data_IF_268326963888
#
_entry.id   IF_268326963888
#
_cell.length_a   1.000
_cell.length_b   1.000
_cell.length_c   1.000
_cell.angle_alpha   90.00
_cell.angle_beta   90.00
_cell.angle_gamma   90.00
#
_symmetry.space_group_name_H-M   'P 1'
#
loop_
_entity.id
_entity.type
_entity.pdbx_description
1 polymer ?
#
# COMPACT_ATOMS: atom_id res chain seq x y z
N UNK A 1 9.38 9.28 -10.31
CA UNK A 1 7.92 9.46 -10.55
C UNK A 1 6.85 8.45 -11.03
N UNK A 2 6.08 8.34 -10.46
CA UNK A 2 5.01 6.98 -10.31
C UNK A 2 4.04 6.88 -11.32
N UNK A 3 3.62 5.58 -11.76
CA UNK A 3 3.02 5.56 -12.74
C UNK A 3 1.95 4.82 -12.42
N UNK A 4 0.79 5.02 -12.81
CA UNK A 4 -0.81 4.37 -12.37
C UNK A 4 -1.29 3.33 -13.81
N UNK A 5 -1.47 1.89 -13.49
CA UNK A 5 -1.76 0.83 -13.99
C UNK A 5 -3.15 0.55 -13.66
N UNK A 6 -4.10 0.46 -14.66
CA UNK A 6 -5.12 -0.26 -14.59
C UNK A 6 -5.26 -1.75 -14.15
N UNK A 7 -5.80 -2.16 -12.54
CA UNK A 7 -5.67 -3.53 -12.39
C UNK A 7 -6.59 -4.53 -14.02
N UNK A 8 -6.06 -5.10 -14.50
CA UNK A 8 -6.47 -5.82 -15.37
C UNK A 8 -7.11 -7.49 -14.64
N UNK A 9 -8.09 -8.32 -15.39
CA UNK A 9 -8.92 -9.30 -14.68
C UNK A 9 -7.97 -10.21 -14.24
N UNK A 10 -8.30 -10.79 -13.80
CA UNK A 10 -7.57 -11.75 -12.57
C UNK A 10 -6.02 -11.18 -12.24
N UNK A 11 -5.63 -9.75 -12.16
CA UNK A 11 -4.45 -9.80 -11.64
C UNK A 11 -4.43 -8.71 -10.03
N UNK A 12 -4.51 -9.51 -9.39
CA UNK A 12 -4.71 -9.55 -7.56
C UNK A 12 -3.59 -8.66 -7.39
N UNK A 13 -3.42 -7.18 -7.25
CA UNK A 13 -2.08 -6.67 -5.84
C UNK A 13 -2.59 -7.04 -4.78
N UNK A 14 -1.87 -6.22 -3.71
CA UNK A 14 -2.21 -6.27 -2.33
C UNK A 14 -3.67 -6.04 -1.60
N UNK A 15 -4.52 -4.52 -1.89
CA UNK A 15 -5.49 -5.14 -1.90
C UNK A 15 -6.71 -5.79 -2.50
N UNK A 16 -6.72 -6.88 -0.70
CA UNK A 16 -7.68 -7.97 -0.86
C UNK A 16 -9.46 -7.53 -1.28
N UNK A 17 -9.75 -6.70 -1.31
CA UNK A 17 -11.10 -6.02 -1.49
C UNK A 17 -11.36 -5.63 -3.05
N UNK A 18 -10.26 -5.23 -3.51
CA UNK A 18 -10.22 -4.99 -5.25
C UNK A 18 -10.28 -6.32 -6.00
N UNK A 19 -11.49 -7.08 -5.64
CA UNK A 19 -11.83 -7.69 -6.74
C UNK A 19 -12.79 -7.89 -6.98
N UNK A 20 -13.64 -8.94 -8.74
CA UNK A 20 -14.63 -9.07 -8.88
C UNK A 20 -15.57 -9.10 -7.98
N UNK A 21 -17.03 -8.30 -8.12
CA UNK A 21 -18.18 -8.12 -7.23
C UNK A 21 -18.82 -9.82 -6.67
N UNK A 22 -19.00 -10.47 -7.51
CA UNK A 22 -19.19 -11.63 -7.29
C UNK A 22 -18.00 -12.79 -6.05
N UNK A 23 -17.18 -11.78 -6.05
CA UNK A 23 -16.45 -12.69 -5.07
C UNK A 23 -17.20 -12.67 -4.02
N UNK A 24 -16.47 -13.48 -2.93
CA UNK A 24 -17.28 -13.66 -1.40
C UNK A 24 -17.06 -12.62 -1.02
N UNK A 25 -15.36 -12.33 -1.23
CA UNK A 25 -15.32 -10.92 0.16
C UNK A 25 -16.07 -10.34 0.09
N UNK A 26 -16.96 -9.50 -1.26
CA UNK A 26 -17.90 -8.76 -1.64
C UNK A 26 -18.86 -8.51 -0.82
N UNK A 27 -19.07 -9.65 -0.61
CA UNK A 27 -20.73 -9.77 0.45
C UNK A 27 -21.96 -9.95 -0.62
N UNK A 28 -21.88 -10.17 -1.70
CA UNK A 28 -22.87 -10.23 -2.50
C UNK A 28 -23.84 -11.54 -2.45
N UNK A 29 -22.96 -12.46 -2.80
CA UNK A 29 -23.53 -14.00 -1.95
C UNK A 29 -22.76 -14.83 -1.60
N UNK A 30 -23.43 -15.69 -0.42
CA UNK A 30 -24.72 -16.20 -0.18
C UNK A 30 -25.66 -15.12 0.65
N UNK A 31 -24.88 -14.51 1.63
CA UNK A 31 -25.25 -13.50 2.49
C UNK A 31 -24.44 -12.23 2.30
N UNK A 32 -24.90 -11.06 3.10
CA UNK A 32 -23.76 -9.83 3.19
C UNK A 32 -22.93 -9.79 4.36
N UNK A 33 -21.78 -9.46 4.25
CA UNK A 33 -21.28 -9.37 5.14
C UNK A 33 -21.48 -8.03 6.24
N UNK A 34 -21.52 -8.63 7.66
CA UNK A 34 -21.66 -7.49 8.33
C UNK A 34 -20.29 -6.16 8.59
N UNK A 35 -20.50 -4.93 8.62
CA UNK A 35 -19.56 -4.42 8.66
C UNK A 35 -19.74 -2.70 9.09
N UNK A 36 -18.91 -1.72 8.93
CA UNK A 36 -19.88 -0.41 10.08
C UNK A 36 -20.70 0.10 8.91
N UNK A 37 -20.93 0.13 7.99
CA UNK A 37 -21.66 0.20 6.83
C UNK A 37 -23.30 -0.04 7.16
N UNK A 38 -23.40 -1.16 7.39
CA UNK A 38 -24.44 -2.29 7.44
C UNK A 38 -26.08 -1.80 8.11
N UNK A 39 -25.42 -0.43 8.43
CA UNK A 39 -26.67 -0.05 9.42
C UNK A 39 -27.11 0.97 8.23
N UNK A 40 -26.84 1.00 6.97
CA UNK A 40 -27.09 1.89 6.08
C UNK A 40 -27.59 1.07 4.96
N UNK A 41 -29.11 1.20 4.68
CA UNK A 41 -29.89 -0.43 3.81
C UNK A 41 -29.04 -0.53 2.43
N UNK A 42 -29.03 1.22 1.95
CA UNK A 42 -28.42 1.23 0.39
C UNK A 42 -26.61 0.97 0.06
N UNK A 43 -26.19 0.99 1.34
CA UNK A 43 -24.50 -0.02 1.66
C UNK A 43 -24.51 -1.47 2.04
N UNK A 44 -25.69 -1.91 2.58
CA UNK A 44 -25.37 -3.23 3.49
C UNK A 44 -25.21 -4.77 2.41
N UNK A 45 -24.79 -4.47 1.20
CA UNK A 45 -25.49 -6.00 -0.04
C UNK A 45 -24.31 -5.43 -0.44
N UNK A 46 -23.17 -4.76 -0.24
CA UNK A 46 -22.38 -5.13 -0.99
C UNK A 46 -20.93 -4.01 -0.60
N UNK A 47 -19.44 -5.07 -0.63
CA UNK A 47 -18.74 -3.71 0.77
C UNK A 47 -17.98 -3.02 -0.24
N UNK A 48 -18.56 -2.97 -1.93
CA UNK A 48 -17.95 -1.82 -3.03
C UNK A 48 -18.73 -0.85 -2.92
N UNK A 49 -20.17 -1.27 -2.55
CA UNK A 49 -21.03 -0.07 -2.95
C UNK A 49 -20.60 1.37 -1.85
N UNK A 50 -19.73 0.73 -1.10
CA UNK A 50 -19.53 2.36 -0.13
C UNK A 50 -17.62 2.70 -0.37
N UNK A 51 -16.96 1.71 -1.67
CA UNK A 51 -15.64 1.90 -1.70
C UNK A 51 -14.45 1.37 -0.83
N UNK A 52 -14.97 0.54 -0.26
CA UNK A 52 -13.71 -0.96 0.64
C UNK A 52 -12.60 -0.64 -0.88
N UNK A 53 -12.84 -0.96 -1.59
CA UNK A 53 -11.83 -1.11 -3.26
C UNK A 53 -11.13 0.06 -3.66
N UNK A 54 -11.64 1.25 -3.45
CA UNK A 54 -11.42 2.89 -3.92
C UNK A 54 -9.92 2.97 -4.12
N UNK A 55 -9.14 2.62 -3.15
CA UNK A 55 -7.57 2.72 -3.17
C UNK A 55 -6.58 2.11 -4.40
N UNK A 56 -7.00 0.78 -4.37
CA UNK A 56 -5.95 -0.25 -4.81
C UNK A 56 -4.77 -0.25 -4.48
N UNK A 57 -3.96 -1.34 -5.01
CA UNK A 57 -2.57 -1.39 -4.56
C UNK A 57 -1.30 -0.13 -4.99
N UNK A 58 -0.33 0.05 -3.78
CA UNK A 58 0.19 0.73 -3.73
C UNK A 58 1.94 -0.54 -4.39
N UNK A 59 2.89 -0.44 -5.24
CA UNK A 59 3.73 -0.70 -5.40
C UNK A 59 5.18 -0.32 -5.56
N UNK A 60 5.87 -0.18 -4.42
CA UNK A 60 6.69 0.51 -4.38
C UNK A 60 8.31 -0.14 -4.51
N UNK A 61 9.45 0.08 -5.31
CA UNK A 61 10.88 -0.09 -5.50
C UNK A 61 11.47 0.63 -5.13
N UNK A 62 12.56 0.00 -4.70
CA UNK A 62 13.91 0.75 -4.45
C UNK A 62 15.39 0.25 -4.53
N UNK A 63 16.14 0.86 -5.30
CA UNK A 63 17.18 0.44 -6.26
C UNK A 63 18.00 1.03 -5.34
N UNK A 64 18.91 0.00 -5.06
CA UNK A 64 20.52 0.61 -4.44
C UNK A 64 21.32 1.02 -5.84
N UNK A 65 22.75 1.53 -5.49
CA UNK A 65 23.95 1.70 -6.68
C UNK A 65 23.82 0.33 -7.04
N UNK A 66 24.26 -0.87 -6.76
CA UNK A 66 24.66 -2.13 -7.41
C UNK A 66 23.57 -2.60 -8.58
N UNK A 67 22.59 -1.75 -8.47
CA UNK A 67 20.96 -2.65 -9.39
C UNK A 67 20.75 -3.25 -8.82
N UNK A 68 20.79 -3.87 -7.26
CA UNK A 68 19.86 -4.44 -6.74
C UNK A 68 18.12 -3.67 -6.38
N UNK A 69 17.16 -4.10 -6.72
CA UNK A 69 16.01 -3.83 -6.10
C UNK A 69 15.10 -4.43 -5.39
N UNK A 70 14.66 -3.87 -4.26
CA UNK A 70 13.80 -4.29 -3.86
C UNK A 70 12.63 -3.89 -3.87
N UNK A 71 11.24 -4.72 -3.29
CA UNK A 71 10.37 -4.02 -3.82
C UNK A 71 9.38 -4.32 -2.56
N UNK A 72 8.55 -3.43 -2.61
CA UNK A 72 6.78 -3.27 -1.16
C UNK A 72 5.74 -3.00 -1.60
N UNK A 73 4.55 -3.96 -1.44
CA UNK A 73 2.89 -3.97 -1.56
C UNK A 73 2.54 -3.64 -0.59
N UNK A 74 1.24 -2.44 -0.98
CA UNK A 74 0.09 -2.32 -0.31
C UNK A 74 -0.71 -1.96 -0.87
N UNK A 75 -1.84 -2.04 0.40
CA UNK A 75 -3.16 -1.47 -0.04
C UNK A 75 -3.32 0.43 0.42
N UNK A 76 -2.76 1.10 -0.63
CA UNK A 76 -2.62 2.81 -0.78
C UNK A 76 -2.87 3.35 -2.07
N UNK A 77 -2.54 2.24 -3.15
CA UNK A 77 -3.06 3.39 -4.48
C UNK A 77 -2.28 4.47 -4.95
N UNK A 78 -2.86 5.15 -6.09
CA UNK A 78 -2.11 6.24 -6.76
C UNK A 78 -1.72 7.41 -5.24
N UNK A 79 -3.13 7.79 -4.51
CA UNK A 79 -2.45 8.16 -2.71
C UNK A 79 -1.51 8.05 -1.99
N UNK A 80 -1.39 6.82 -2.17
CA UNK A 80 0.06 6.20 -1.62
C UNK A 80 1.44 6.15 -2.51
N UNK A 81 1.55 6.07 -3.64
CA UNK A 81 2.07 6.43 -4.33
C UNK A 81 2.84 7.81 -4.57
N UNK A 82 1.84 8.76 -4.50
CA UNK A 82 1.82 10.47 -4.48
C UNK A 82 2.65 10.57 -2.80
N UNK A 83 2.51 10.13 -2.04
CA UNK A 83 3.10 10.49 -0.53
C UNK A 83 4.32 10.30 -0.54
N UNK A 84 4.78 8.56 -1.04
CA UNK A 84 6.15 8.19 -1.87
C UNK A 84 7.05 9.15 -2.21
N UNK A 85 6.99 9.53 -3.19
CA UNK A 85 7.31 10.52 -4.31
C UNK A 85 7.42 11.43 -3.90
N UNK A 86 6.71 12.52 -3.14
CA UNK A 86 6.55 13.52 -3.28
C UNK A 86 7.14 14.26 -1.56
N UNK A 87 6.85 12.99 -0.76
CA UNK A 87 7.31 13.27 0.42
C UNK A 87 8.66 12.10 0.95
N UNK A 88 7.88 10.82 1.26
CA UNK A 88 8.93 9.92 1.91
C UNK A 88 10.32 9.65 1.09
N UNK A 89 10.48 9.99 -0.19
CA UNK A 89 11.61 9.50 -1.01
C UNK A 89 12.71 9.86 -0.43
N UNK A 90 12.42 11.36 -0.48
CA UNK A 90 13.56 12.28 0.22
C UNK A 90 14.71 11.47 1.86
N UNK A 91 13.86 10.46 2.49
CA UNK A 91 14.70 10.33 3.60
C UNK A 91 15.02 8.53 2.91
N UNK A 92 14.75 8.24 2.13
CA UNK A 92 15.34 6.99 1.76
C UNK A 92 17.10 7.03 0.40
N UNK A 93 16.71 8.17 -0.50
CA UNK A 93 17.41 8.04 -1.30
C UNK A 93 18.72 8.90 -1.11
N UNK A 94 19.63 8.37 -1.53
CA UNK A 94 21.40 8.16 -0.61
C UNK A 94 21.34 7.83 0.86
N UNK A 95 20.17 7.14 1.32
CA UNK A 95 20.49 6.55 2.50
C UNK A 95 21.05 4.85 2.29
N UNK A 96 22.01 4.73 3.73
CA UNK A 96 22.52 3.45 3.58
C UNK A 96 21.13 2.55 3.97
N UNK A 97 20.87 1.23 3.09
CA UNK A 97 19.75 0.81 3.68
C UNK A 97 19.30 -0.21 4.52
N UNK A 98 20.55 0.01 5.32
CA UNK A 98 20.96 -0.49 6.31
C UNK A 98 20.31 0.17 7.80
N UNK A 99 20.20 1.30 7.34
CA UNK A 99 19.93 2.18 8.53
C UNK A 99 18.15 2.37 8.76
N UNK A 100 17.79 1.15 8.72
CA UNK A 100 16.29 0.75 8.39
C UNK A 100 14.84 1.66 9.86
N UNK A 101 15.84 1.78 10.96
CA UNK A 101 15.11 2.56 11.76
C UNK A 101 15.50 4.06 11.81
N UNK A 102 16.27 3.94 11.15
CA UNK A 102 16.56 5.92 11.04
C UNK A 102 15.54 6.03 9.90
N UNK A 103 15.52 5.48 8.57
CA UNK A 103 14.77 6.14 7.43
C UNK A 103 12.92 5.91 8.28
N UNK A 104 12.42 5.21 8.64
CA UNK A 104 11.69 5.01 9.82
C UNK A 104 11.12 5.60 10.22
N UNK A 105 11.83 6.47 11.87
CA UNK A 105 11.59 7.05 12.17
C UNK A 105 11.59 9.05 11.72
N UNK A 106 12.28 8.81 10.79
CA UNK A 106 12.25 10.05 9.83
C UNK A 106 11.00 9.98 9.17
N UNK A 107 10.76 9.03 8.42
CA UNK A 107 9.54 8.84 7.75
C UNK A 107 8.10 9.11 8.72
N UNK A 108 7.87 8.58 9.87
CA UNK A 108 7.04 8.65 10.60
C UNK A 108 7.11 10.16 11.04
N UNK A 109 7.94 10.67 11.76
CA UNK A 109 7.81 12.12 11.82
C UNK A 109 7.64 13.11 11.19
N UNK A 110 8.10 13.15 10.17
CA UNK A 110 7.83 14.09 9.07
C UNK A 110 6.20 13.99 8.83
N UNK A 111 5.25 12.66 9.04
CA UNK A 111 3.83 12.79 8.34
C UNK A 111 3.18 12.78 9.81
N UNK A 112 3.50 13.00 10.74
CA UNK A 112 3.38 13.15 11.84
C UNK A 112 1.24 14.27 11.97
N UNK A 113 1.97 15.41 11.43
CA UNK A 113 0.81 15.87 11.37
C UNK A 113 -0.69 15.60 10.48
N UNK A 114 -0.13 14.92 9.18
CA UNK A 114 -1.40 14.02 8.57
C UNK A 114 -1.12 12.78 8.41
N UNK A 115 -1.03 11.85 9.15
CA UNK A 115 -0.34 10.67 9.58
C UNK A 115 -0.35 10.28 10.47
N UNK A 116 0.14 9.55 11.74
CA UNK A 116 -0.14 8.71 12.97
C UNK A 116 -1.02 7.46 12.55
N UNK A 117 -1.92 7.25 11.78
CA UNK A 117 -2.61 6.64 11.24
C UNK A 117 -3.44 6.31 9.41
N UNK A 118 -3.65 5.29 9.56
CA UNK A 118 -4.34 5.17 7.87
C UNK A 118 -3.38 5.48 6.50
N UNK A 119 -3.50 5.91 5.73
CA UNK A 119 -2.61 6.22 4.22
C UNK A 119 -1.40 6.49 4.42
N UNK A 120 -1.27 7.42 4.98
CA UNK A 120 -0.09 7.73 4.93
C UNK A 120 1.20 6.11 5.70
N UNK A 121 0.60 5.89 6.99
CA UNK A 121 1.63 4.99 7.31
C UNK A 121 1.29 3.67 6.55
N UNK A 122 -0.06 3.21 6.02
CA UNK A 122 0.46 2.02 4.99
C UNK A 122 1.13 3.13 3.74
N UNK A 123 1.67 3.71 3.41
CA UNK A 123 2.47 3.98 2.41
C UNK A 123 4.24 4.08 3.03
N UNK A 124 4.35 4.34 4.54
CA UNK A 124 5.12 3.91 4.77
C UNK A 124 5.76 2.36 5.00
N UNK A 125 4.70 2.20 5.70
CA UNK A 125 4.90 0.07 5.28
C UNK A 125 5.22 -0.34 3.82
N UNK A 126 4.90 0.34 3.02
CA UNK A 126 5.37 -0.42 1.41
C UNK A 126 6.67 -0.07 1.20
N UNK A 127 7.21 1.26 1.62
CA UNK A 127 8.83 1.69 1.48
C UNK A 127 9.42 0.86 2.51
N UNK A 128 9.24 0.57 3.87
CA UNK A 128 9.77 -0.40 4.72
C UNK A 128 9.82 -1.40 4.52
N UNK A 129 9.17 -2.14 3.32
CA UNK A 129 8.89 -3.77 3.04
C UNK A 129 9.85 -3.66 2.09
N UNK A 130 9.71 -2.51 1.17
CA UNK A 130 10.79 -2.35 0.03
C UNK A 130 12.39 -2.64 0.45
N UNK A 131 12.47 -1.77 1.43
CA UNK A 131 14.10 -1.77 2.13
C UNK A 131 14.17 -2.99 2.65
N UNK A 132 13.65 -4.18 3.11
CA UNK A 132 13.60 -5.13 4.15
C UNK A 132 13.49 -6.22 2.74
N UNK A 133 13.10 -6.30 1.81
CA UNK A 133 13.23 -6.78 0.60
C UNK A 133 14.85 -6.78 -0.07
N UNK A 134 15.05 -6.19 -0.68
CA UNK A 134 16.17 -5.04 -0.57
C UNK A 134 17.67 -5.59 0.23
N UNK A 135 17.46 -5.66 1.22
CA UNK A 135 18.24 -6.01 2.62
C UNK A 135 18.66 -7.50 2.13
N UNK A 136 17.58 -8.16 2.07
CA UNK A 136 17.58 -9.61 1.86
C UNK A 136 18.42 -10.13 0.75
N UNK A 137 18.06 -9.38 -0.20
CA UNK A 137 18.23 -9.64 -1.83
C UNK A 137 20.12 -9.25 -1.49
N UNK A 138 20.43 -8.23 -0.57
CA UNK A 138 21.94 -7.35 -0.73
C UNK A 138 22.95 -8.52 -0.08
N UNK A 139 22.16 -9.60 0.77
CA UNK A 139 22.59 -10.37 1.91
C UNK A 139 22.34 -11.47 1.43
N UNK A 140 22.07 -12.02 0.55
CA UNK A 140 21.42 -13.43 -0.36
C UNK A 140 20.91 -14.43 1.18
N UNK A 141 19.86 -13.63 1.52
CA UNK A 141 19.18 -14.28 2.66
C UNK A 141 17.70 -14.11 2.34
#
# INVERSE_FOLDING_TARGET
AYSTHASKDNEQGADCHDVQLEHWINGVSPEPIANPMSVHPKYAGARTSWGINALGTCVVEVEADDGTTGVGVTTAGEPGCYLVEKHLSRFVEGADPRDVERIWDQMWRATTNYGRKGLPLQAISAVDLAIWDLLGKLRNE
#
